data_IF_525804070450
#
_entry.id   IF_525804070450
#
_cell.length_a   1.000
_cell.length_b   1.000
_cell.length_c   1.000
_cell.angle_alpha   90.00
_cell.angle_beta   90.00
_cell.angle_gamma   90.00
#
_symmetry.space_group_name_H-M   'P 1'
#
loop_
_entity.id
_entity.type
_entity.pdbx_description
1 polymer ?
#
# COMPACT_ATOMS: atom_id res chain seq x y z
N UNK A 1 -21.95 8.09 8.63
CA UNK A 1 -23.06 8.54 9.22
C UNK A 1 -24.60 8.59 8.15
N UNK A 2 -24.26 9.47 7.34
CA UNK A 2 -25.23 9.55 6.01
C UNK A 2 -25.64 7.71 5.77
N UNK A 3 -24.85 7.01 5.38
CA UNK A 3 -24.93 5.83 4.93
C UNK A 3 -25.50 4.58 6.26
N UNK A 4 -25.61 4.21 7.25
CA UNK A 4 -25.90 4.49 8.59
C UNK A 4 -27.22 4.59 8.93
N UNK A 5 -27.62 5.67 8.61
CA UNK A 5 -28.88 6.43 8.96
C UNK A 5 -29.65 5.90 7.75
N UNK A 6 -29.26 5.94 6.43
CA UNK A 6 -29.75 5.68 5.13
C UNK A 6 -30.37 4.01 4.87
N UNK A 7 -29.28 3.11 5.87
CA UNK A 7 -29.58 1.59 6.08
C UNK A 7 -30.36 1.28 7.25
N UNK A 8 -30.87 2.74 8.27
CA UNK A 8 -31.78 2.53 9.60
C UNK A 8 -33.08 2.92 8.95
N UNK A 9 -33.13 3.98 7.76
CA UNK A 9 -34.26 4.15 7.40
C UNK A 9 -34.65 3.54 6.46
N UNK A 10 -34.24 2.89 5.61
CA UNK A 10 -34.69 1.58 4.39
C UNK A 10 -35.24 0.37 5.70
N UNK A 11 -34.12 0.00 6.26
CA UNK A 11 -34.45 -1.01 7.52
C UNK A 11 -36.30 -0.77 8.46
N UNK A 12 -36.55 0.69 8.85
CA UNK A 12 -37.22 1.07 9.45
C UNK A 12 -38.66 0.86 8.55
N UNK A 13 -38.58 1.95 6.85
CA UNK A 13 -39.45 1.58 6.36
C UNK A 13 -39.95 0.01 6.01
N UNK A 14 -38.88 -0.60 5.50
CA UNK A 14 -39.31 -1.88 5.30
C UNK A 14 -39.90 -2.63 6.75
N UNK A 15 -39.84 -2.29 7.79
CA UNK A 15 -40.39 -2.83 8.77
C UNK A 15 -41.95 -2.03 8.95
N UNK A 16 -42.40 -1.17 8.52
CA UNK A 16 -43.24 -0.34 8.40
C UNK A 16 -44.25 -1.29 7.43
N UNK A 17 -43.66 -1.32 6.51
CA UNK A 17 -44.44 -1.71 4.84
C UNK A 17 -45.09 -3.48 4.92
N UNK A 18 -44.37 -4.21 5.95
CA UNK A 18 -44.58 -5.22 6.06
C UNK A 18 -45.32 -5.93 6.81
N UNK A 19 -46.55 -6.95 6.92
CA UNK A 19 -47.50 -7.03 7.56
C UNK A 19 -47.19 -8.00 8.49
N UNK A 20 -47.54 -8.59 10.06
CA UNK A 20 -47.27 -8.80 10.85
C UNK A 20 -46.82 -10.22 10.54
N UNK A 21 -47.44 -11.52 9.71
CA UNK A 21 -47.34 -12.69 9.61
C UNK A 21 -45.89 -12.54 8.53
N UNK A 22 -45.63 -11.44 7.53
CA UNK A 22 -44.36 -11.04 6.97
C UNK A 22 -42.97 -11.17 7.78
N UNK A 23 -43.16 -10.30 8.86
CA UNK A 23 -42.21 -10.15 10.06
C UNK A 23 -42.38 -11.56 10.54
N UNK A 24 -43.00 -11.87 10.88
CA UNK A 24 -42.75 -13.49 11.27
C UNK A 24 -41.97 -14.50 11.03
N UNK A 25 -42.67 -14.51 9.44
CA UNK A 25 -42.03 -15.23 8.46
C UNK A 25 -40.37 -14.68 8.44
N UNK A 26 -40.21 -13.38 8.04
CA UNK A 26 -38.83 -12.88 8.11
C UNK A 26 -37.97 -13.24 9.39
N UNK A 27 -38.50 -13.18 10.40
CA UNK A 27 -37.83 -13.13 11.46
C UNK A 27 -37.02 -15.23 11.41
N UNK A 28 -38.60 -15.80 11.48
CA UNK A 28 -37.70 -16.91 11.39
C UNK A 28 -37.05 -17.33 10.56
N UNK A 29 -36.98 -17.24 9.05
CA UNK A 29 -35.88 -17.30 8.20
C UNK A 29 -34.53 -16.32 8.75
N UNK A 30 -34.51 -15.55 9.32
CA UNK A 30 -33.84 -15.06 9.78
C UNK A 30 -32.65 -15.71 10.57
N UNK A 31 -33.87 -16.30 11.62
CA UNK A 31 -33.16 -17.28 12.88
C UNK A 31 -32.43 -18.73 12.49
N UNK A 32 -33.17 -19.22 10.98
CA UNK A 32 -32.89 -20.37 10.52
C UNK A 32 -31.56 -20.47 9.90
N UNK A 33 -31.56 -18.94 9.11
CA UNK A 33 -30.01 -18.77 8.41
C UNK A 33 -29.37 -18.79 9.25
N UNK A 34 -29.72 -18.11 10.66
CA UNK A 34 -28.48 -17.78 11.59
C UNK A 34 -27.94 -19.03 12.15
N UNK A 35 -28.77 -19.86 12.40
CA UNK A 35 -28.34 -21.35 12.94
C UNK A 35 -27.49 -21.87 11.71
N UNK A 36 -27.71 -21.54 10.31
CA UNK A 36 -26.87 -22.44 9.73
C UNK A 36 -25.97 -21.38 9.77
N UNK A 37 -25.80 -20.56 9.51
CA UNK A 37 -24.72 -19.53 9.38
C UNK A 37 -23.82 -19.78 10.87
N UNK A 38 -23.91 -20.10 12.05
CA UNK A 38 -23.39 -20.36 13.20
C UNK A 38 -22.64 -21.79 12.96
N UNK A 39 -23.56 -22.71 12.10
CA UNK A 39 -23.77 -24.10 12.06
C UNK A 39 -22.18 -24.38 11.15
N UNK A 40 -22.32 -23.92 9.63
CA UNK A 40 -21.07 -23.32 8.79
C UNK A 40 -19.79 -22.82 9.70
N UNK A 41 -19.91 -21.79 9.94
CA UNK A 41 -18.97 -21.29 11.32
C UNK A 41 -17.87 -22.10 12.05
N UNK A 42 -18.76 -22.77 12.68
CA UNK A 42 -18.46 -23.65 13.98
C UNK A 42 -17.60 -24.67 12.89
N UNK A 43 -18.14 -25.48 12.07
CA UNK A 43 -17.64 -26.42 10.89
C UNK A 43 -16.28 -25.89 10.35
N UNK A 44 -16.32 -25.02 9.82
CA UNK A 44 -15.19 -24.50 9.77
C UNK A 44 -13.89 -23.96 10.40
N UNK A 45 -14.38 -23.21 12.07
CA UNK A 45 -13.86 -23.22 12.66
C UNK A 45 -12.99 -24.72 13.58
N UNK A 46 -14.03 -25.66 13.41
CA UNK A 46 -13.05 -27.17 14.03
C UNK A 46 -12.00 -27.32 12.60
N UNK A 47 -12.56 -27.53 11.39
CA UNK A 47 -11.90 -28.19 10.40
C UNK A 47 -10.15 -27.08 10.16
N UNK A 48 -10.54 -26.14 10.69
CA UNK A 48 -8.92 -24.84 10.74
C UNK A 48 -8.52 -25.22 11.81
N UNK A 49 -8.70 -25.75 12.81
CA UNK A 49 -8.36 -25.62 14.11
C UNK A 49 -6.64 -26.25 14.23
N UNK A 50 -6.34 -27.31 13.88
CA UNK A 50 -5.23 -28.02 13.80
C UNK A 50 -4.27 -27.18 13.20
N UNK A 51 -4.25 -26.60 12.29
CA UNK A 51 -3.19 -25.24 11.60
C UNK A 51 -3.88 -24.32 12.29
N UNK A 52 -4.27 -23.37 13.07
CA UNK A 52 -4.64 -22.58 14.40
C UNK A 52 -3.40 -23.12 15.49
N UNK A 53 -3.62 -24.32 16.10
CA UNK A 53 -2.76 -24.87 17.47
C UNK A 53 -1.58 -25.28 16.75
N UNK A 54 -1.05 -25.67 16.00
CA UNK A 54 -0.25 -25.80 15.39
C UNK A 54 1.19 -24.26 14.97
N UNK A 55 0.31 -23.30 14.60
CA UNK A 55 0.58 -21.98 14.88
C UNK A 55 1.17 -21.68 15.82
N UNK A 56 -0.04 -21.72 17.05
CA UNK A 56 0.00 -21.09 18.42
C UNK A 56 1.06 -22.08 18.92
N UNK A 57 1.65 -23.19 18.59
CA UNK A 57 2.85 -23.62 18.93
C UNK A 57 3.88 -23.09 18.71
N UNK A 58 4.13 -22.68 17.55
CA UNK A 58 5.40 -21.81 16.93
C UNK A 58 5.62 -20.53 17.85
N UNK A 59 4.33 -19.56 17.70
CA UNK A 59 4.14 -18.34 18.15
C UNK A 59 3.29 -18.34 19.31
N UNK A 60 2.88 -18.14 20.35
CA UNK A 60 1.83 -18.12 21.07
C UNK A 60 0.65 -16.55 20.75
N UNK A 61 1.79 -15.80 20.40
CA UNK A 61 1.45 -14.35 20.19
C UNK A 61 1.88 -13.65 19.15
N UNK A 62 1.11 -13.62 18.06
CA UNK A 62 1.42 -12.33 16.90
C UNK A 62 1.54 -10.48 17.88
N UNK A 63 2.71 -9.91 17.79
CA UNK A 63 3.23 -8.61 18.37
C UNK A 63 3.28 -7.92 17.72
N UNK A 64 3.95 -7.97 16.21
CA UNK A 64 4.37 -7.02 15.32
C UNK A 64 3.05 -6.45 14.26
N UNK A 65 2.10 -7.41 14.39
CA UNK A 65 1.16 -7.20 13.71
C UNK A 65 0.02 -6.01 13.81
N UNK A 66 -0.37 -6.13 15.75
CA UNK A 66 -1.15 -5.40 16.41
C UNK A 66 -0.03 -3.68 16.63
N UNK A 67 1.07 -4.00 16.71
CA UNK A 67 1.74 -3.09 16.70
C UNK A 67 1.70 -2.06 15.61
N UNK A 68 2.53 -2.79 14.43
CA UNK A 68 1.95 -2.10 12.96
C UNK A 68 0.57 -1.29 12.77
N UNK A 69 -0.79 -1.70 13.21
CA UNK A 69 -1.87 -1.69 13.32
C UNK A 69 -2.10 -0.27 14.20
N UNK A 70 -1.89 -0.71 15.26
CA UNK A 70 -1.64 0.33 16.59
C UNK A 70 -1.21 2.25 16.13
N UNK A 71 -0.15 1.79 15.39
CA UNK A 71 1.00 2.88 15.31
C UNK A 71 0.08 3.42 13.94
N UNK A 72 -0.29 2.77 12.52
CA UNK A 72 -0.90 3.61 11.37
C UNK A 72 -2.39 3.94 11.98
N UNK A 73 -2.72 3.72 12.82
CA UNK A 73 -4.50 4.25 13.69
C UNK A 73 -3.61 5.50 14.39
N UNK A 74 -2.60 5.13 14.70
CA UNK A 74 -2.51 6.37 16.10
C UNK A 74 -2.14 7.56 15.25
N UNK A 75 -0.99 7.59 13.69
CA UNK A 75 -0.40 8.06 13.50
C UNK A 75 -1.89 8.79 12.64
N UNK A 76 -2.51 7.80 11.88
CA UNK A 76 -3.89 9.04 11.50
C UNK A 76 -4.50 9.58 12.09
N UNK A 77 -4.97 9.28 13.57
CA UNK A 77 -5.80 9.57 14.43
C UNK A 77 -5.24 11.19 14.90
N UNK A 78 -3.70 11.30 15.05
CA UNK A 78 -2.83 12.34 14.99
C UNK A 78 -3.06 13.53 13.87
N UNK A 79 -2.89 12.78 12.48
CA UNK A 79 -3.07 13.91 11.57
C UNK A 79 -4.13 14.16 11.63
N UNK A 80 -5.63 13.58 11.76
CA UNK A 80 -6.83 14.37 12.22
C UNK A 80 -7.36 15.42 13.21
N UNK A 81 -6.87 15.06 13.80
CA UNK A 81 -6.23 16.83 15.25
C UNK A 81 -5.65 17.81 14.39
N UNK A 82 -4.11 17.56 13.72
CA UNK A 82 -3.52 18.34 13.39
C UNK A 82 -4.02 19.32 12.19
N UNK A 83 -3.40 20.13 11.94
CA UNK A 83 -4.00 21.51 10.72
C UNK A 83 -3.36 21.16 9.03
N UNK A 84 -4.59 21.15 8.43
CA UNK A 84 -4.81 20.65 7.02
C UNK A 84 -5.30 19.82 6.79
N UNK A 85 -5.65 19.24 5.53
CA UNK A 85 -6.22 18.25 4.76
C UNK A 85 -5.69 16.54 4.65
N UNK A 86 -5.98 15.87 5.22
CA UNK A 86 -5.45 14.89 4.88
C UNK A 86 -4.78 14.17 3.43
N UNK A 87 -5.38 14.97 2.46
CA UNK A 87 -5.24 14.39 1.29
C UNK A 87 -4.67 15.22 0.78
N UNK A 88 -4.11 16.33 1.11
CA UNK A 88 -2.72 17.50 0.77
C UNK A 88 -1.74 17.14 0.66
N UNK A 89 -0.85 17.51 -0.21
CA UNK A 89 0.20 17.33 -0.26
C UNK A 89 1.31 17.90 0.54
N UNK A 90 1.26 19.06 0.71
CA UNK A 90 2.07 19.73 1.44
C UNK A 90 1.66 19.41 3.54
N UNK A 91 0.52 18.98 3.31
CA UNK A 91 0.17 18.48 5.15
C UNK A 91 0.89 17.03 5.23
N UNK A 92 0.78 16.26 4.11
CA UNK A 92 1.33 14.61 4.16
C UNK A 92 2.98 14.77 4.11
N UNK A 93 3.54 15.87 4.04
CA UNK A 93 4.88 16.08 3.73
C UNK A 93 5.52 16.69 4.80
N UNK A 94 4.77 17.79 5.50
CA UNK A 94 5.41 18.36 7.02
C UNK A 94 4.87 17.34 7.85
N UNK A 95 4.41 16.02 8.10
CA UNK A 95 4.02 14.67 8.56
C UNK A 95 4.76 13.43 8.23
N UNK A 96 5.89 13.98 7.07
CA UNK A 96 6.70 13.02 7.12
C UNK A 96 6.67 11.99 5.75
N UNK A 97 6.14 12.73 5.00
CA UNK A 97 5.41 12.29 3.75
C UNK A 97 6.67 11.85 3.02
N UNK A 98 6.89 10.72 1.79
CA UNK A 98 7.72 10.29 1.29
C UNK A 98 7.72 11.20 -0.06
N UNK A 99 8.76 12.56 -0.41
CA UNK A 99 8.75 13.53 -1.13
C UNK A 99 9.96 13.58 -1.68
N UNK A 100 10.27 13.54 -2.84
CA UNK A 100 11.68 13.10 -3.58
C UNK A 100 12.88 14.51 -2.85
N UNK A 101 12.35 15.88 -3.11
CA UNK A 101 13.34 16.89 -2.57
C UNK A 101 13.73 16.92 -1.50
N UNK A 102 13.47 16.51 -0.21
CA UNK A 102 13.53 16.35 0.81
C UNK A 102 14.04 15.20 1.34
N UNK A 103 13.68 13.73 0.73
CA UNK A 103 14.17 12.32 1.30
C UNK A 103 15.33 12.10 0.72
N UNK A 104 15.89 12.49 -0.89
CA UNK A 104 16.89 12.46 -1.36
C UNK A 104 17.85 13.35 -0.84
N UNK A 105 17.61 14.55 -0.06
CA UNK A 105 18.43 15.88 0.81
C UNK A 105 18.69 15.82 1.70
N UNK A 106 18.67 14.51 2.63
CA UNK A 106 19.13 14.05 3.44
C UNK A 106 18.31 13.08 4.85
N UNK A 107 16.76 13.77 4.22
CA UNK A 107 15.21 13.48 5.33
C UNK A 107 15.34 11.55 5.00
N UNK A 108 16.13 10.83 4.76
CA UNK A 108 15.44 9.29 4.17
C UNK A 108 14.84 8.33 5.31
N UNK A 109 14.92 9.06 6.64
CA UNK A 109 13.54 8.75 7.61
C UNK A 109 12.47 8.74 7.07
N UNK A 110 12.19 9.10 5.83
CA UNK A 110 10.70 9.69 4.74
C UNK A 110 10.07 8.19 4.56
N UNK A 111 11.44 7.11 3.93
CA UNK A 111 11.11 6.50 4.02
C UNK A 111 10.03 5.29 4.29
N UNK A 112 10.90 5.49 5.57
CA UNK A 112 9.79 4.32 6.74
C UNK A 112 8.57 5.00 7.82
N UNK A 113 9.00 6.51 7.74
CA UNK A 113 7.98 7.57 8.39
C UNK A 113 6.56 7.32 7.47
N UNK A 114 6.97 7.49 6.28
CA UNK A 114 5.64 7.76 5.17
C UNK A 114 4.93 6.50 5.72
N UNK A 115 5.48 5.03 5.50
CA UNK A 115 4.81 3.96 5.98
C UNK A 115 3.48 3.83 6.28
N UNK A 116 3.35 4.65 7.40
CA UNK A 116 2.48 4.81 8.86
C UNK A 116 1.40 5.70 8.07
N UNK A 117 1.91 6.87 7.13
CA UNK A 117 0.68 8.07 7.12
C UNK A 117 -0.36 7.45 6.26
N UNK A 118 -1.31 7.86 6.07
CA UNK A 118 -2.43 7.04 5.68
C UNK A 118 -3.41 8.59 5.34
N UNK A 119 -3.56 8.80 4.31
CA UNK A 119 -4.15 10.35 3.33
C UNK A 119 -5.83 10.22 3.41
N UNK A 120 -6.39 8.84 3.61
CA UNK A 120 -7.62 8.40 3.52
C UNK A 120 -8.40 7.83 4.67
N UNK A 121 -9.60 7.34 4.98
CA UNK A 121 -10.04 6.83 6.07
C UNK A 121 -10.77 5.32 5.45
N UNK A 122 -11.00 5.27 4.38
CA UNK A 122 -10.93 3.88 3.30
C UNK A 122 -9.47 3.10 3.11
N UNK A 123 -8.44 4.18 2.90
CA UNK A 123 -7.50 3.61 2.60
C UNK A 123 -6.69 2.84 4.11
N UNK A 124 -7.41 3.71 5.13
CA UNK A 124 -6.97 2.85 6.32
C UNK A 124 -7.45 1.65 6.85
N UNK A 125 -8.81 1.43 6.46
CA UNK A 125 -9.72 0.54 6.77
C UNK A 125 -8.95 -0.52 5.89
N UNK A 126 -8.92 -0.37 4.91
CA UNK A 126 -8.85 -1.39 3.60
C UNK A 126 -6.97 -2.03 3.96
N UNK A 127 -6.09 -1.26 4.63
CA UNK A 127 -5.07 -1.58 4.82
C UNK A 127 -4.41 -2.64 6.45
N UNK A 128 -5.59 -1.89 6.98
CA UNK A 128 -5.17 -2.33 8.02
C UNK A 128 -6.10 -3.59 8.53
N UNK A 129 -7.55 -4.18 7.58
CA UNK A 129 -8.03 -5.18 7.37
C UNK A 129 -7.43 -6.12 6.59
N UNK A 130 -6.35 -5.86 5.15
CA UNK A 130 -5.08 -6.90 4.78
C UNK A 130 -4.33 -7.19 5.84
N UNK A 131 -3.40 -6.10 6.60
CA UNK A 131 -2.31 -6.29 7.19
C UNK A 131 -2.54 -7.22 8.50
N UNK A 132 -3.72 -6.90 8.63
CA UNK A 132 -4.41 -7.99 10.36
C UNK A 132 -4.76 -9.00 9.47
N UNK A 133 -5.72 -9.56 8.59
CA UNK A 133 -5.61 -10.93 8.04
C UNK A 133 -4.14 -11.63 7.70
N UNK A 134 -3.24 -11.43 6.41
CA UNK A 134 -2.05 -11.70 6.54
C UNK A 134 -1.17 -11.95 7.51
N UNK A 135 -0.84 -10.83 7.92
CA UNK A 135 -0.09 -10.56 8.94
C UNK A 135 -0.22 -11.25 10.14
N UNK A 136 -1.16 -11.53 10.86
CA UNK A 136 -1.01 -12.29 12.19
C UNK A 136 -0.88 -14.15 11.99
N UNK A 137 -1.40 -14.20 10.61
CA UNK A 137 -0.99 -15.78 9.88
C UNK A 137 0.59 -15.67 9.71
N UNK A 138 1.22 -14.47 9.15
CA UNK A 138 2.69 -14.70 8.29
C UNK A 138 3.79 -14.35 9.41
N UNK A 139 3.42 -13.76 10.39
CA UNK A 139 4.36 -13.65 11.65
C UNK A 139 4.26 -14.62 12.21
N UNK A 140 3.37 -15.55 12.41
CA UNK A 140 3.77 -16.87 13.10
C UNK A 140 4.00 -17.94 12.13
N UNK A 141 4.13 -17.86 11.06
CA UNK A 141 5.00 -18.86 9.99
C UNK A 141 6.39 -18.22 9.72
N UNK A 142 6.72 -16.87 9.44
CA UNK A 142 7.80 -17.00 9.49
C UNK A 142 9.10 -16.55 10.30
N UNK A 143 8.10 -15.97 11.81
CA UNK A 143 8.51 -15.50 12.79
C UNK A 143 8.93 -14.43 12.58
N UNK A 144 8.71 -13.13 13.73
CA UNK A 144 8.77 -11.54 14.12
C UNK A 144 9.44 -10.97 13.62
N UNK A 145 11.13 -10.89 12.76
CA UNK A 145 11.87 -10.93 12.37
C UNK A 145 12.08 -10.60 11.41
N UNK A 146 11.76 -11.60 11.19
CA UNK A 146 11.35 -12.17 9.19
C UNK A 146 10.54 -11.05 8.39
N UNK A 147 9.48 -11.56 9.71
CA UNK A 147 7.72 -10.86 9.02
C UNK A 147 8.62 -8.87 9.15
N UNK A 148 8.87 -8.69 10.48
CA UNK A 148 8.92 -6.96 10.05
C UNK A 148 10.11 -6.87 9.38
N UNK A 149 10.74 -7.67 9.06
CA UNK A 149 12.29 -7.18 7.84
C UNK A 149 11.59 -7.25 6.50
N UNK A 150 10.79 -7.86 6.17
CA UNK A 150 10.29 -8.01 4.95
C UNK A 150 8.50 -7.09 4.59
N UNK A 151 8.26 -6.65 5.37
CA UNK A 151 7.40 -5.43 5.40
C UNK A 151 8.51 -4.17 5.68
N UNK A 152 9.12 -3.92 6.57
CA UNK A 152 9.90 -2.84 6.43
C UNK A 152 10.99 -2.56 4.81
N UNK A 153 11.43 -3.64 4.82
CA UNK A 153 12.38 -3.98 3.19
C UNK A 153 11.28 -3.73 1.94
N UNK A 154 10.27 -3.99 1.94
CA UNK A 154 9.15 -3.96 0.64
C UNK A 154 8.26 -2.16 0.65
N UNK A 155 8.25 -2.02 2.01
CA UNK A 155 7.68 -0.56 1.76
C UNK A 155 9.26 0.74 1.43
N UNK A 156 10.32 0.10 2.31
CA UNK A 156 11.48 1.00 1.41
C UNK A 156 11.55 1.18 0.62
N UNK A 157 11.44 -0.26 -0.32
CA UNK A 157 12.07 -0.47 -1.72
C UNK A 157 10.45 0.52 -2.67
N UNK A 158 9.11 -0.11 -2.13
CA UNK A 158 8.41 0.50 -3.13
C UNK A 158 8.22 2.27 -2.76
N UNK A 159 9.02 2.74 -1.58
CA UNK A 159 9.12 4.26 -1.33
C UNK A 159 9.85 4.43 -2.56
N UNK A 160 11.30 4.11 -2.46
CA UNK A 160 12.54 4.47 -3.82
C UNK A 160 12.10 4.43 -4.76
N UNK A 161 11.18 3.14 -5.40
CA UNK A 161 10.34 2.77 -6.88
C UNK A 161 9.73 3.90 -7.31
N UNK A 162 8.86 4.67 -6.04
CA UNK A 162 7.98 5.63 -6.04
C UNK A 162 8.61 7.11 -6.58
N UNK A 163 10.06 7.30 -5.64
CA UNK A 163 10.69 8.42 -5.70
C UNK A 163 11.40 8.12 -7.16
N UNK A 164 11.77 7.07 -7.92
CA UNK A 164 12.62 7.09 -9.17
C UNK A 164 11.78 6.95 -9.82
N UNK A 165 10.11 7.09 -9.91
CA UNK A 165 9.49 6.88 -10.98
C UNK A 165 8.96 8.63 -11.02
N UNK A 166 8.08 9.04 -10.17
CA UNK A 166 7.45 10.03 -9.64
C UNK A 166 8.55 11.21 -8.09
N UNK A 167 9.70 11.76 -8.78
CA UNK A 167 10.36 12.39 -8.10
C UNK A 167 9.47 13.51 -7.10
N UNK A 168 8.74 14.14 -7.63
CA UNK A 168 8.31 15.40 -7.15
C UNK A 168 6.74 14.80 -6.97
N UNK A 169 6.19 13.96 -6.55
CA UNK A 169 5.20 13.39 -6.04
C UNK A 169 5.33 13.09 -4.57
N UNK A 170 4.47 13.61 -4.07
CA UNK A 170 4.06 13.10 -2.44
C UNK A 170 3.56 11.69 -1.95
N UNK A 171 4.02 10.61 -1.60
CA UNK A 171 3.59 9.32 -0.78
C UNK A 171 3.53 8.65 0.03
N UNK A 172 2.29 8.79 0.03
CA UNK A 172 2.57 7.93 1.69
C UNK A 172 1.52 6.61 2.00
N UNK A 173 1.85 5.52 2.75
CA UNK A 173 0.83 4.44 3.09
C UNK A 173 1.65 3.20 3.32
N UNK A 174 1.15 2.27 3.75
CA UNK A 174 1.67 1.24 4.19
C UNK A 174 1.58 0.10 2.89
N UNK A 175 0.62 0.81 1.92
CA UNK A 175 0.49 -0.38 0.57
C UNK A 175 1.58 -1.16 0.42
N UNK A 176 2.82 -0.41 -0.44
CA UNK A 176 4.20 -1.09 -0.85
C UNK A 176 4.35 -2.37 0.19
N UNK A 177 4.65 -1.56 1.81
CA UNK A 177 4.94 -2.69 2.34
C UNK A 177 3.61 -4.02 2.58
N UNK A 178 2.11 -4.06 2.58
CA UNK A 178 1.22 -4.81 2.94
C UNK A 178 1.40 -5.74 1.33
N UNK A 179 1.78 -4.94 0.23
CA UNK A 179 2.12 -5.84 -0.84
C UNK A 179 3.24 -6.91 -0.95
N UNK A 180 4.37 -6.44 -0.45
CA UNK A 180 5.71 -7.37 0.08
C UNK A 180 4.93 -8.50 0.89
N UNK A 181 3.75 -8.51 1.78
CA UNK A 181 3.58 -9.68 2.48
C UNK A 181 2.46 -10.15 1.61
N UNK A 182 1.90 -9.71 0.86
CA UNK A 182 1.28 -10.96 -0.18
C UNK A 182 2.10 -11.84 -0.91
N UNK A 183 3.30 -10.70 -1.55
CA UNK A 183 4.28 -11.44 -2.13
C UNK A 183 5.40 -12.21 -1.36
N UNK A 184 5.26 -12.64 -0.21
CA UNK A 184 5.86 -13.27 0.53
C UNK A 184 4.61 -14.46 1.27
N UNK A 185 3.79 -13.88 1.19
CA UNK A 185 2.32 -15.25 1.43
C UNK A 185 2.47 -15.97 -0.05
N UNK A 186 2.69 -15.34 -1.31
CA UNK A 186 2.45 -15.82 -2.67
C UNK A 186 3.25 -17.08 -2.44
N UNK A 187 4.72 -16.69 -2.32
CA UNK A 187 6.28 -18.02 -2.44
C UNK A 187 5.37 -18.97 -1.35
N UNK A 188 5.02 -18.47 0.08
CA UNK A 188 5.15 -19.56 1.18
C UNK A 188 3.61 -20.74 0.34
N UNK A 189 2.54 -20.17 -0.03
CA UNK A 189 1.74 -21.01 -1.06
C UNK A 189 2.29 -21.63 -1.98
N UNK A 190 3.09 -21.34 -3.02
CA UNK A 190 3.64 -21.93 -4.08
C UNK A 190 4.74 -23.15 -3.60
N UNK A 191 5.54 -22.27 -2.22
CA UNK A 191 6.28 -23.69 -2.35
C UNK A 191 5.76 -24.46 -1.12
N UNK A 192 5.08 -24.26 -1.18
CA UNK A 192 4.22 -25.24 0.13
C UNK A 192 3.49 -26.26 -1.29
N UNK A 193 2.86 -25.62 -2.53
CA UNK A 193 2.08 -26.17 -3.43
C UNK A 193 3.32 -27.85 -4.33
N UNK A 194 4.22 -26.93 -4.41
CA UNK A 194 6.02 -27.90 -4.93
C UNK A 194 5.82 -28.64 -4.60
N UNK A 195 5.77 -28.75 -2.96
CA UNK A 195 6.97 -29.55 -2.20
C UNK A 195 5.74 -30.41 -1.70
N UNK A 196 4.84 -30.04 -1.75
CA UNK A 196 3.14 -31.30 -1.41
C UNK A 196 4.04 -32.90 -1.65
N UNK A 197 4.68 -33.44 -0.45
CA UNK A 197 4.52 -34.63 -0.60
C UNK A 197 3.26 -35.72 -0.83
N UNK A 198 2.78 -36.75 -1.99
CA UNK A 198 1.96 -37.70 -1.98
C UNK A 198 1.72 -37.95 -0.59
N UNK A 199 0.40 -38.19 0.45
CA UNK A 199 0.71 -39.04 1.27
C UNK A 199 1.07 -40.24 1.24
N UNK A 200 1.95 -40.51 1.78
CA UNK A 200 2.51 -42.36 1.94
C UNK A 200 1.35 -42.99 2.05
N UNK A 201 0.95 -43.87 0.74
CA UNK A 201 0.76 -45.38 1.31
C UNK A 201 1.45 -45.80 2.32
N UNK A 202 0.71 -46.92 2.91
CA UNK A 202 0.60 -47.12 4.51
C UNK A 202 1.85 -47.96 4.62
N UNK A 203 2.88 -48.28 3.52
CA UNK A 203 3.59 -49.51 3.84
C UNK A 203 5.33 -48.85 3.35
N UNK A 204 5.84 -47.81 2.95
CA UNK A 204 7.07 -47.12 2.94
C UNK A 204 7.65 -46.88 4.20
N UNK A 205 9.06 -47.92 4.49
CA UNK A 205 9.72 -47.27 5.76
C UNK A 205 10.45 -46.25 5.60
N UNK A 206 10.69 -45.43 6.83
CA UNK A 206 10.61 -43.83 7.76
C UNK A 206 12.15 -43.95 7.15
N UNK A 207 12.76 -43.82 6.27
CA UNK A 207 14.20 -43.14 5.95
C UNK A 207 14.15 -42.02 5.44
N UNK A 208 14.52 -40.59 5.65
CA UNK A 208 14.82 -39.52 5.34
C UNK A 208 14.29 -38.64 6.23
N UNK A 209 15.64 -37.48 6.53
CA UNK A 209 15.86 -36.60 7.38
C UNK A 209 14.50 -35.94 7.26
N UNK A 210 13.84 -35.00 8.00
CA UNK A 210 12.53 -34.78 8.30
C UNK A 210 13.29 -33.15 7.56
N UNK A 211 13.19 -32.47 6.81
CA UNK A 211 12.64 -31.46 6.50
C UNK A 211 11.48 -30.67 7.02
N UNK A 212 11.23 -30.09 8.07
CA UNK A 212 10.08 -29.70 8.30
C UNK A 212 9.03 -28.84 7.34
N UNK A 213 8.62 -28.92 6.68
CA UNK A 213 8.18 -27.58 5.86
C UNK A 213 7.71 -26.50 6.37
N UNK A 214 7.69 -25.46 6.39
CA UNK A 214 7.08 -24.46 7.01
C UNK A 214 5.69 -24.84 6.75
N UNK A 215 4.73 -24.37 7.68
CA UNK A 215 3.68 -25.12 7.94
C UNK A 215 2.70 -24.63 6.70
N UNK A 216 2.58 -25.64 5.80
CA UNK A 216 1.61 -25.32 4.83
C UNK A 216 -0.03 -25.01 5.18
N UNK A 217 -0.23 -23.86 4.35
CA UNK A 217 -0.94 -22.62 4.33
C UNK A 217 -2.48 -23.75 3.98
N UNK A 218 -3.33 -24.08 4.64
CA UNK A 218 -4.59 -24.94 4.44
C UNK A 218 -5.25 -24.23 3.04
N UNK A 219 -5.70 -24.44 1.99
CA UNK A 219 -6.59 -23.78 1.26
C UNK A 219 -7.99 -22.86 1.68
N UNK A 220 -8.42 -23.95 2.51
CA UNK A 220 -9.77 -23.13 2.92
C UNK A 220 -8.88 -21.60 4.07
N UNK A 221 -8.15 -21.41 4.43
CA UNK A 221 -7.67 -20.26 4.58
C UNK A 221 -6.92 -19.13 3.92
N UNK A 222 -6.55 -19.53 2.52
CA UNK A 222 -6.32 -18.63 0.94
C UNK A 222 -7.87 -18.14 0.50
N UNK A 223 -8.92 -19.05 0.54
CA UNK A 223 -10.34 -19.00 0.43
C UNK A 223 -10.67 -17.64 1.48
N UNK A 224 -10.28 -17.46 2.25
CA UNK A 224 -11.12 -16.82 4.01
C UNK A 224 -9.91 -15.61 3.27
N UNK A 225 -8.74 -15.61 2.91
CA UNK A 225 -8.29 -14.11 2.81
C UNK A 225 -8.28 -13.35 1.56
N UNK A 226 -8.86 -13.94 0.81
CA UNK A 226 -9.00 -13.90 -0.57
C UNK A 226 -10.12 -12.24 -0.79
N UNK A 227 -10.74 -12.66 -0.51
CA UNK A 227 -11.77 -10.93 -0.42
C UNK A 227 -11.01 -10.00 0.29
N UNK A 228 -10.25 -9.94 1.60
CA UNK A 228 -9.56 -8.37 1.64
C UNK A 228 -8.50 -8.40 0.59
N UNK A 229 -7.74 -9.70 0.32
CA UNK A 229 -6.67 -9.56 -0.82
C UNK A 229 -7.26 -8.81 -1.70
N UNK A 230 -8.29 -9.56 -2.81
CA UNK A 230 -8.53 -8.97 -3.63
C UNK A 230 -9.54 -7.35 -3.67
N UNK A 231 -10.44 -7.11 -2.31
CA UNK A 231 -10.84 -5.99 -2.16
C UNK A 231 -9.08 -4.49 -2.55
N UNK A 232 -8.17 -5.05 -1.53
CA UNK A 232 -6.90 -4.49 -1.61
C UNK A 232 -6.44 -3.87 -2.73
N UNK A 233 -5.99 -4.88 -3.56
CA UNK A 233 -5.37 -5.36 -5.17
C UNK A 233 -6.41 -4.04 -5.64
N UNK A 234 -8.04 -4.26 -5.57
CA UNK A 234 -8.79 -3.13 -6.45
C UNK A 234 -8.58 -1.96 -5.76
N UNK A 235 -8.52 -1.83 -4.72
CA UNK A 235 -8.82 -0.31 -3.88
C UNK A 235 -7.14 0.35 -4.61
N UNK A 236 -6.13 -0.24 -4.62
CA UNK A 236 -5.20 0.35 -5.17
C UNK A 236 -4.76 0.53 -6.61
N UNK A 237 -5.60 -0.40 -7.45
CA UNK A 237 -5.85 -0.45 -8.90
C UNK A 237 -6.02 1.02 -9.37
N UNK A 238 -7.15 1.34 -8.30
CA UNK A 238 -8.19 2.51 -8.70
C UNK A 238 -7.58 3.92 -8.08
N UNK A 239 -6.81 3.61 -7.20
CA UNK A 239 -6.29 4.71 -6.32
C UNK A 239 -5.16 5.04 -7.34
N UNK A 240 -5.09 6.36 -7.77
CA UNK A 240 -3.45 6.82 -8.68
C UNK A 240 -2.64 7.63 -7.93
N UNK A 241 -2.99 8.23 -6.19
CA UNK A 241 -2.43 8.08 -5.83
C UNK A 241 -0.70 7.78 -5.40
N UNK A 242 -1.06 6.16 -5.38
CA UNK A 242 0.50 5.62 -5.48
C UNK A 242 0.52 5.27 -6.62
N UNK A 243 2.17 5.45 -7.65
CA UNK A 243 1.95 4.56 -8.48
C UNK A 243 2.18 3.05 -8.59
N UNK A 244 1.19 2.03 -9.34
CA UNK A 244 1.35 0.52 -8.92
C UNK A 244 2.46 0.36 -9.19
N UNK A 245 3.55 1.05 -9.40
CA UNK A 245 5.00 0.33 -9.91
C UNK A 245 5.38 0.12 -7.98
N UNK A 246 5.10 0.96 -7.02
CA UNK A 246 5.57 0.60 -6.21
C UNK A 246 5.13 -0.80 -5.17
N UNK A 247 3.85 -0.84 -5.68
CA UNK A 247 3.30 -1.69 -5.08
C UNK A 247 3.59 -3.29 -5.43
N UNK A 248 4.04 -2.85 -6.48
CA UNK A 248 4.63 -3.82 -7.58
C UNK A 248 6.08 -4.18 -7.42
N UNK A 249 6.58 -3.69 -6.72
CA UNK A 249 8.40 -3.42 -6.51
C UNK A 249 8.18 -4.29 -4.93
N UNK A 250 7.50 -3.83 -3.85
CA UNK A 250 7.10 -3.79 -2.64
C UNK A 250 6.48 -5.73 -2.29
N UNK A 251 5.74 -6.16 -3.54
CA UNK A 251 5.30 -7.80 -3.81
C UNK A 251 6.69 -8.08 -4.31
N UNK A 252 7.19 -7.72 -5.41
CA UNK A 252 8.39 -9.07 -5.56
C UNK A 252 9.33 -8.60 -4.71
N UNK A 253 10.32 -7.61 -3.54
CA UNK A 253 10.46 -7.95 -2.31
C UNK A 253 10.48 -8.85 -1.49
N UNK A 254 8.65 -8.95 -1.50
CA UNK A 254 7.94 -9.84 -0.53
C UNK A 254 8.50 -11.44 -1.42
N UNK A 255 8.11 -11.28 -2.63
CA UNK A 255 8.10 -13.03 -2.91
C UNK A 255 9.62 -13.78 -3.02
N UNK A 256 10.70 -12.49 -2.89
CA UNK A 256 11.86 -12.91 -3.32
C UNK A 256 12.61 -13.61 -1.73
N UNK A 257 12.06 -12.67 -0.84
CA UNK A 257 12.35 -12.49 0.50
C UNK A 257 11.71 -14.48 1.03
N UNK A 258 10.36 -14.36 0.77
CA UNK A 258 10.00 -15.40 0.62
C UNK A 258 10.16 -16.62 -0.05
N UNK A 259 10.65 -16.72 -1.00
CA UNK A 259 11.38 -17.73 -1.96
C UNK A 259 12.81 -18.58 -1.17
N UNK A 260 13.79 -17.60 -0.58
CA UNK A 260 14.53 -17.82 0.46
C UNK A 260 14.29 -18.51 1.75
N UNK A 261 12.89 -17.83 2.77
CA UNK A 261 12.45 -17.89 3.41
C UNK A 261 11.32 -19.33 3.97
N UNK A 262 10.83 -19.64 2.98
CA UNK A 262 9.86 -21.17 2.91
C UNK A 262 11.00 -22.21 2.46
N UNK A 263 11.83 -21.93 2.15
CA UNK A 263 12.96 -23.08 2.48
C UNK A 263 12.80 -23.70 3.74
N UNK A 264 12.17 -24.68 4.40
CA UNK A 264 12.71 -24.95 5.88
C UNK A 264 13.75 -25.20 6.39
N UNK A 265 14.14 -24.99 7.59
CA UNK A 265 14.99 -25.11 8.20
C UNK A 265 15.30 -26.27 8.93
N UNK A 266 16.30 -26.97 8.94
CA UNK A 266 16.44 -28.35 9.35
C UNK A 266 16.16 -28.31 10.99
N UNK A 267 16.03 -28.59 12.06
CA UNK A 267 15.94 -28.37 12.89
C UNK A 267 17.31 -27.92 14.23
N UNK A 268 18.19 -28.26 13.32
CA UNK A 268 19.78 -27.84 14.00
C UNK A 268 19.95 -26.39 13.21
N UNK A 269 19.29 -25.78 12.12
CA UNK A 269 19.60 -24.69 12.34
C UNK A 269 18.49 -23.45 12.58
N UNK A 270 19.42 -22.21 13.26
CA UNK A 270 18.44 -21.15 13.52
C UNK A 270 18.52 -20.34 12.26
N UNK A 271 17.06 -20.03 12.09
CA UNK A 271 16.42 -19.17 10.61
C UNK A 271 17.65 -17.78 10.20
N UNK A 272 18.28 -17.36 11.57
CA UNK A 272 18.42 -16.25 11.56
C UNK A 272 19.69 -15.43 10.87
N UNK A 273 20.60 -16.33 10.11
CA UNK A 273 21.18 -16.34 9.52
C UNK A 273 20.83 -16.29 7.89
N UNK A 274 19.82 -16.88 7.62
CA UNK A 274 19.14 -16.60 6.13
C UNK A 274 18.39 -14.93 6.38
N UNK A 275 17.88 -15.38 7.46
CA UNK A 275 16.98 -13.64 7.62
C UNK A 275 17.99 -12.48 7.12
N UNK A 276 19.01 -12.54 8.08
CA UNK A 276 20.13 -11.67 7.80
C UNK A 276 20.68 -11.63 6.46
N UNK A 277 20.82 -12.52 5.83
CA UNK A 277 21.27 -12.53 4.61
C UNK A 277 20.69 -11.65 3.52
N UNK A 278 19.40 -12.09 3.59
CA UNK A 278 18.22 -12.12 2.88
C UNK A 278 18.08 -10.14 3.20
N UNK A 279 18.16 -10.13 4.47
CA UNK A 279 18.23 -8.56 4.52
C UNK A 279 19.24 -7.96 4.35
N UNK A 280 20.21 -8.20 4.12
CA UNK A 280 21.68 -8.02 3.61
C UNK A 280 21.39 -6.97 1.93
N UNK A 281 20.82 -8.65 1.52
CA UNK A 281 21.06 -8.39 0.19
C UNK A 281 19.73 -7.08 -0.16
N UNK A 282 18.94 -7.36 0.07
CA UNK A 282 18.07 -6.19 -0.09
C UNK A 282 18.56 -5.07 0.79
N UNK A 283 19.16 -4.57 1.82
CA UNK A 283 19.46 -3.41 1.56
C UNK A 283 20.46 -2.72 1.00
N UNK A 284 21.44 -3.85 0.51
CA UNK A 284 22.17 -3.62 -0.65
C UNK A 284 22.08 -3.15 -1.97
N UNK A 285 20.53 -3.85 -2.32
CA UNK A 285 19.55 -3.54 -3.58
C UNK A 285 19.22 -2.13 -3.10
N UNK A 286 18.20 -1.66 -2.18
CA UNK A 286 17.58 -0.21 -1.82
C UNK A 286 19.07 0.58 -1.65
N UNK A 287 20.24 0.54 -1.10
CA UNK A 287 21.36 1.42 -1.70
C UNK A 287 21.56 1.67 -2.50
N UNK A 288 21.43 1.08 -3.74
CA UNK A 288 22.09 0.64 -4.92
C UNK A 288 21.17 1.31 -5.80
N UNK A 289 19.53 1.31 -5.55
CA UNK A 289 18.35 2.08 -5.94
C UNK A 289 18.74 3.80 -5.38
N UNK A 290 19.04 3.80 -4.32
CA UNK A 290 19.05 5.20 -3.42
C UNK A 290 19.89 5.89 -4.03
N UNK A 291 21.52 5.71 -4.52
CA UNK A 291 22.26 6.30 -4.85
C UNK A 291 21.90 7.81 -6.15
N UNK A 292 21.54 6.59 -6.89
CA UNK A 292 20.87 7.64 -8.13
C UNK A 292 19.92 8.72 -8.23
N UNK A 293 19.18 8.50 -6.96
CA UNK A 293 18.17 9.44 -6.56
C UNK A 293 18.73 10.87 -5.72
N UNK A 294 19.80 10.75 -5.19
CA UNK A 294 20.26 11.88 -4.74
C UNK A 294 20.18 13.19 -5.35
N UNK A 295 19.92 14.53 -4.35
CA UNK A 295 19.94 15.80 -5.26
C UNK A 295 18.59 16.24 -6.30
N UNK A 296 17.41 15.96 -6.11
CA UNK A 296 16.46 15.75 -6.74
C UNK A 296 16.29 16.54 -6.01
N UNK A 297 16.11 18.25 -7.04
CA UNK A 297 15.12 19.57 -7.17
C UNK A 297 13.96 19.57 -6.05
N UNK A 298 13.68 21.02 -5.50
CA UNK A 298 12.14 20.80 -5.80
C UNK A 298 11.60 22.08 -6.87
N UNK A 299 11.03 21.59 -7.36
CA UNK A 299 10.82 22.08 -8.49
C UNK A 299 8.91 22.95 -8.83
N UNK A 300 8.56 22.32 -7.81
CA UNK A 300 7.02 23.09 -7.86
C UNK A 300 7.07 24.80 -7.46
N UNK A 301 7.75 24.91 -6.57
CA UNK A 301 7.57 26.72 -6.56
C UNK A 301 7.78 27.41 -7.74
N UNK A 302 8.74 26.81 -8.67
CA UNK A 302 8.88 27.64 -10.03
C UNK A 302 8.04 27.25 -11.08
N UNK A 303 7.47 25.61 -10.96
CA UNK A 303 6.31 25.60 -11.89
C UNK A 303 5.08 26.53 -11.48
N UNK A 304 4.45 27.24 -10.62
CA UNK A 304 3.87 28.16 -9.89
C UNK A 304 3.82 29.33 -11.34
N UNK A 305 5.11 29.84 -10.53
CA UNK A 305 5.75 30.95 -11.36
C UNK A 305 5.76 30.65 -13.20
N UNK A 306 5.89 29.63 -13.44
CA UNK A 306 5.77 29.00 -15.09
C UNK A 306 4.74 29.61 -15.54
N UNK A 307 3.58 28.82 -14.66
CA UNK A 307 2.41 28.99 -15.08
C UNK A 307 1.94 29.96 -15.29
N UNK A 308 2.20 30.95 -14.14
CA UNK A 308 1.60 32.35 -14.11
C UNK A 308 1.86 33.24 -14.99
N UNK A 309 3.20 33.31 -15.52
CA UNK A 309 4.21 33.42 -16.67
C UNK A 309 3.54 33.53 -18.18
N UNK A 310 3.13 31.96 -18.26
CA UNK A 310 2.37 31.83 -19.86
C UNK A 310 1.07 31.91 -19.43
N UNK A 311 0.42 31.78 -18.21
CA UNK A 311 -0.87 32.56 -18.46
C UNK A 311 -0.80 33.97 -18.68
N UNK A 312 0.15 34.34 -18.30
CA UNK A 312 -0.01 36.53 -18.26
C UNK A 312 0.42 36.45 -19.79
N UNK A 313 1.55 35.85 -20.19
CA UNK A 313 2.06 35.97 -22.04
C UNK A 313 0.87 35.72 -22.71
N UNK A 314 0.32 34.67 -22.35
CA UNK A 314 -0.77 33.65 -23.65
C UNK A 314 -2.01 35.26 -23.34
N UNK A 315 -2.34 35.64 -22.56
CA UNK A 315 -3.74 35.98 -21.89
C UNK A 315 -2.71 38.19 -23.11
N UNK A 316 -1.26 38.75 -22.83
CA UNK A 316 -0.90 40.01 -23.38
C UNK A 316 -0.88 39.34 -24.97
N UNK A 317 -0.56 38.00 -25.17
CA UNK A 317 -0.75 38.10 -27.03
C UNK A 317 -2.20 37.75 -27.26
N UNK A 318 -3.19 37.59 -26.97
CA UNK A 318 -4.56 37.20 -27.04
C UNK A 318 -5.11 38.75 -27.48
N UNK A 319 -4.66 38.88 -26.43
CA UNK A 319 -5.29 40.72 -26.34
C UNK A 319 -4.89 41.82 -27.08
N UNK A 320 -3.72 41.54 -27.64
CA UNK A 320 -2.49 42.00 -28.64
C UNK A 320 -3.26 41.43 -30.23
N UNK A 321 -3.25 40.39 -30.63
CA UNK A 321 -3.85 39.81 -31.63
C UNK A 321 -5.32 40.18 -31.93
N UNK A 322 -6.03 40.60 -30.99
CA UNK A 322 -7.44 41.27 -30.71
C UNK A 322 -7.49 42.65 -31.51
N UNK A 323 -6.46 42.81 -30.76
CA UNK A 323 -6.46 44.36 -31.24
C UNK A 323 -5.63 44.88 -32.59
N UNK A 324 -4.85 43.80 -33.15
CA UNK A 324 -4.61 44.16 -34.06
C UNK A 324 -5.66 43.59 -35.34
N UNK A 325 -6.74 42.55 -35.13
CA UNK A 325 -7.79 42.36 -35.68
C UNK A 325 -8.85 43.20 -35.79
N UNK A 326 -9.28 44.33 -34.65
CA UNK A 326 -10.28 45.19 -34.93
C UNK A 326 -9.33 46.30 -35.37
N UNK A 327 -7.89 46.03 -36.14
CA UNK A 327 -7.21 47.52 -36.49
C UNK A 327 -7.11 48.58 -35.83
N UNK A 328 -6.78 48.55 -34.78
CA UNK A 328 -6.49 48.84 -33.78
C UNK A 328 -5.28 49.11 -33.14
N UNK A 329 -4.71 48.08 -33.53
CA UNK A 329 -2.89 47.55 -33.60
C UNK A 329 -2.18 47.32 -35.13
N UNK A 330 -1.12 48.33 -35.43
CA UNK A 330 -0.30 48.09 -36.83
C UNK A 330 0.31 46.69 -36.41
N UNK A 331 0.61 45.75 -37.74
CA UNK A 331 1.39 44.91 -38.00
C UNK A 331 2.97 44.93 -37.06
N UNK A 332 3.53 45.94 -37.23
CA UNK A 332 4.46 46.74 -36.34
C UNK A 332 4.59 46.46 -34.87
N UNK A 333 3.19 47.28 -34.46
CA UNK A 333 3.16 47.14 -33.38
C UNK A 333 2.89 45.84 -32.99
N UNK A 334 2.42 44.87 -33.44
CA UNK A 334 1.80 43.61 -32.91
C UNK A 334 3.55 43.05 -32.63
N UNK A 335 4.23 42.91 -33.67
CA UNK A 335 5.63 42.70 -33.37
C UNK A 335 6.44 43.19 -32.41
N UNK A 336 6.06 44.27 -32.01
CA UNK A 336 6.99 44.97 -31.02
C UNK A 336 6.06 44.37 -29.81
N UNK A 337 5.21 44.23 -29.37
CA UNK A 337 4.50 43.48 -28.61
C UNK A 337 4.59 42.18 -27.92
N UNK A 338 5.51 41.32 -28.62
CA UNK A 338 5.98 40.05 -28.64
C UNK A 338 7.36 39.97 -28.81
N UNK A 339 7.86 40.98 -29.47
CA UNK A 339 9.84 40.94 -29.00
C UNK A 339 10.27 41.94 -27.77
N UNK A 340 9.18 42.42 -27.49
CA UNK A 340 9.38 43.48 -25.67
C UNK A 340 8.62 43.06 -24.45
N UNK A 341 7.65 42.34 -24.87
CA UNK A 341 6.99 41.96 -23.45
C UNK A 341 6.75 40.38 -23.58
N UNK A 342 6.44 39.42 -24.63
CA UNK A 342 5.98 37.88 -24.45
C UNK A 342 7.67 37.24 -24.26
N UNK A 343 8.58 37.15 -25.38
CA UNK A 343 9.75 36.83 -25.63
C UNK A 343 10.51 36.99 -24.16
N UNK A 344 10.88 38.00 -23.90
CA UNK A 344 11.71 38.54 -22.85
C UNK A 344 11.02 37.68 -21.26
N UNK A 345 10.27 37.54 -21.05
CA UNK A 345 9.22 37.05 -20.11
C UNK A 345 9.30 35.45 -20.22
N UNK A 346 9.18 34.84 -21.58
CA UNK A 346 9.57 33.60 -21.64
C UNK A 346 10.81 33.23 -21.58
N UNK A 347 11.82 33.84 -21.87
CA UNK A 347 13.24 33.57 -22.50
C UNK A 347 14.06 33.56 -20.77
N UNK A 348 13.19 34.27 -19.72
CA UNK A 348 13.68 34.74 -18.16
C UNK A 348 13.24 33.02 -17.79
N UNK A 349 11.95 32.53 -18.10
CA UNK A 349 11.27 31.23 -17.63
C UNK A 349 12.10 30.47 -18.02
N UNK A 350 12.37 30.21 -19.41
CA UNK A 350 13.52 29.12 -19.30
C UNK A 350 14.82 28.79 -19.44
N UNK A 351 15.81 30.26 -19.04
CA UNK A 351 16.81 30.27 -18.13
C UNK A 351 16.85 29.70 -16.88
N UNK A 352 15.45 30.29 -16.26
CA UNK A 352 15.38 29.41 -14.56
C UNK A 352 15.22 27.72 -15.23
N UNK A 353 14.23 27.34 -15.43
CA UNK A 353 14.28 26.34 -15.26
C UNK A 353 15.71 25.50 -15.92
N UNK A 354 16.69 25.80 -16.96
CA UNK A 354 17.78 25.35 -16.92
C UNK A 354 18.89 25.42 -16.26
N UNK A 355 18.54 26.16 -14.93
CA UNK A 355 19.26 26.64 -13.85
C UNK A 355 18.86 25.30 -12.91
N UNK A 356 17.79 25.25 -12.64
CA UNK A 356 17.38 23.96 -11.76
C UNK A 356 17.97 22.65 -12.08
#
# INVERSE_FOLDING_TARGET
>A
MTMLILLLVVVGLGYRCTTPEDRARFLENAAVTLKDVRRIAAKKRLESQPFRDALKARSAWAIVTPALIALNVFMYVSMLRGQGALGDPETIVSWGGNFGPRTTNGEWWRLVFSMFLNTGFFQLIINMISLGQIGVILERVVGRAAFAGVYFAAGIFGGLLSLSSYPVNVSAGPSAAISGLYGLLAAVLLWGFIHRRPTPDSDAEIVDEVFEPLLTIPLMMVKRLAPAALLFLLYNLFNESVGAGAEFAGMLVGAVAGSVLAKGTSEAESPAPRVAATMAVVAVIALATAVPLRGIADIRPEMANIVDVETRTAKNYQTAVEQFQKGRLTADGLAQTIDRNILPELGKADARIKSL
#
